data_IF_321789121217
#
_entry.id   IF_321789121217
#
_cell.length_a   1.000
_cell.length_b   1.000
_cell.length_c   1.000
_cell.angle_alpha   90.00
_cell.angle_beta   90.00
_cell.angle_gamma   90.00
#
_symmetry.space_group_name_H-M   'P 1'
#
loop_
_entity.id
_entity.type
_entity.pdbx_description
1 polymer ?
#
# COMPACT_ATOMS: atom_id res chain seq x y z
N UNK A 1 5.69 4.40 59.71
CA UNK A 1 4.64 4.43 59.17
C UNK A 1 4.20 5.47 58.40
N UNK A 2 5.51 6.23 57.96
CA UNK A 2 5.62 7.57 56.93
C UNK A 2 5.12 7.10 55.85
N UNK A 3 5.61 5.64 55.17
CA UNK A 3 5.87 5.17 53.72
C UNK A 3 4.02 4.44 53.25
N UNK A 4 3.07 4.85 53.98
CA UNK A 4 1.32 4.16 53.73
C UNK A 4 0.79 5.25 52.93
N UNK A 5 0.65 6.64 53.08
CA UNK A 5 0.78 7.69 52.30
C UNK A 5 1.08 7.83 50.96
N UNK A 6 2.42 7.69 50.59
CA UNK A 6 3.65 8.02 49.64
C UNK A 6 3.14 7.08 48.46
N UNK A 7 2.82 5.46 48.59
CA UNK A 7 2.08 4.40 47.79
C UNK A 7 1.16 4.82 46.81
N UNK A 8 -0.28 5.28 47.30
CA UNK A 8 -1.32 5.85 46.45
C UNK A 8 -1.17 7.24 46.06
N UNK A 9 0.13 8.15 46.60
CA UNK A 9 0.29 9.23 45.40
C UNK A 9 1.21 9.11 44.59
N UNK A 10 2.06 8.04 44.50
CA UNK A 10 2.75 7.81 43.41
C UNK A 10 1.98 6.41 42.05
N UNK A 11 0.84 5.90 42.93
CA UNK A 11 0.05 5.20 41.67
C UNK A 11 -0.75 6.16 41.37
N UNK A 12 -1.09 7.68 41.63
CA UNK A 12 -2.43 8.43 41.25
C UNK A 12 -1.16 9.46 40.09
N UNK A 13 0.05 9.81 40.26
CA UNK A 13 1.26 10.70 39.86
C UNK A 13 1.26 9.75 38.37
N UNK A 14 1.67 8.00 38.51
CA UNK A 14 1.89 7.85 37.34
C UNK A 14 0.94 7.59 36.54
N UNK A 15 -0.30 7.64 37.19
CA UNK A 15 -1.95 7.46 36.53
C UNK A 15 -2.03 8.98 35.57
N UNK A 16 -1.71 9.89 36.19
CA UNK A 16 -1.64 11.07 35.28
C UNK A 16 -0.81 11.53 34.12
N UNK A 17 0.56 10.73 34.35
CA UNK A 17 1.29 10.46 33.36
C UNK A 17 1.15 9.94 32.55
N UNK A 18 0.11 8.67 32.49
CA UNK A 18 -0.18 7.92 31.29
C UNK A 18 -1.48 8.38 30.53
N UNK A 19 -2.25 8.93 31.65
CA UNK A 19 -3.69 9.69 30.73
C UNK A 19 -3.21 11.01 29.84
N UNK A 20 -2.10 11.90 30.52
CA UNK A 20 -1.78 12.88 29.56
C UNK A 20 -0.83 12.19 28.40
N UNK A 21 0.03 11.05 28.13
CA UNK A 21 0.51 10.25 27.38
C UNK A 21 -0.71 9.94 26.23
N UNK A 22 -1.41 8.68 26.92
CA UNK A 22 -2.52 9.03 26.07
C UNK A 22 -3.50 9.88 25.43
N UNK A 23 -3.38 10.70 25.77
CA UNK A 23 -4.42 12.55 24.96
C UNK A 23 -3.09 12.97 24.21
N UNK A 24 -1.48 12.78 24.35
CA UNK A 24 -0.78 13.18 23.22
C UNK A 24 -0.67 11.77 21.79
N UNK A 25 -0.97 10.91 22.12
CA UNK A 25 -1.17 9.90 21.40
C UNK A 25 -2.00 9.70 20.33
N UNK A 26 -3.08 9.97 21.10
CA UNK A 26 -4.74 10.66 20.46
C UNK A 26 -4.23 11.46 19.22
N UNK A 27 -3.72 12.81 19.83
CA UNK A 27 -3.76 13.97 19.16
C UNK A 27 -2.82 13.71 17.83
N UNK A 28 -1.87 12.79 18.37
CA UNK A 28 -0.53 12.67 16.75
C UNK A 28 -1.32 11.41 15.88
N UNK A 29 -2.60 10.79 16.45
CA UNK A 29 -3.03 9.56 15.15
C UNK A 29 -3.90 10.25 14.55
N UNK A 30 -4.87 12.01 15.26
CA UNK A 30 -5.41 12.81 14.27
C UNK A 30 -4.63 13.74 13.53
N UNK A 31 -3.27 14.22 13.80
CA UNK A 31 -2.47 15.23 12.67
C UNK A 31 -1.82 14.24 11.74
N UNK A 32 -1.84 12.42 11.97
CA UNK A 32 -0.90 11.47 11.18
C UNK A 32 -2.04 11.37 9.72
N UNK A 33 -3.31 11.35 10.30
CA UNK A 33 -4.44 10.71 9.63
C UNK A 33 -4.62 12.19 8.57
N UNK A 34 -4.61 13.28 8.89
CA UNK A 34 -4.83 14.45 8.45
C UNK A 34 -3.82 14.55 7.42
N UNK A 35 -2.19 14.70 7.63
CA UNK A 35 -0.95 14.51 7.34
C UNK A 35 -1.43 13.61 5.66
N UNK A 36 -1.52 12.88 6.02
CA UNK A 36 -1.44 11.60 4.99
C UNK A 36 -2.67 11.73 4.42
N UNK A 37 -3.55 12.64 4.17
CA UNK A 37 -5.30 12.81 4.01
C UNK A 37 -4.93 13.88 2.53
N UNK A 38 -4.20 14.86 3.54
CA UNK A 38 -3.88 15.81 2.74
C UNK A 38 -2.41 15.41 1.33
N UNK A 39 -1.36 14.63 1.62
CA UNK A 39 -0.42 14.10 0.48
C UNK A 39 -1.22 13.48 -0.29
N UNK A 40 -2.42 12.01 0.24
CA UNK A 40 -3.32 11.77 -0.84
C UNK A 40 -3.93 12.61 -1.75
N UNK A 41 -4.36 13.96 -1.62
CA UNK A 41 -5.32 14.61 -2.11
C UNK A 41 -4.21 15.69 -3.28
N UNK A 42 -3.06 15.56 -3.07
CA UNK A 42 -2.04 16.65 -3.54
C UNK A 42 -1.78 15.75 -4.70
N UNK A 43 -2.30 14.23 -5.20
CA UNK A 43 -1.67 13.29 -6.19
C UNK A 43 -2.63 14.01 -7.14
N UNK A 44 -4.09 14.13 -6.61
CA UNK A 44 -5.27 14.83 -7.24
C UNK A 44 -5.48 13.67 -8.33
N UNK A 45 -5.81 12.41 -7.47
CA UNK A 45 -6.22 11.36 -8.05
C UNK A 45 -7.63 10.83 -7.68
N UNK A 46 -8.32 10.58 -8.76
CA UNK A 46 -10.41 10.16 -8.78
C UNK A 46 -10.16 8.77 -8.94
N UNK A 47 -10.96 7.91 -8.41
CA UNK A 47 -11.38 6.77 -8.46
C UNK A 47 -11.82 6.64 -9.21
N UNK A 48 -11.37 5.42 -10.08
CA UNK A 48 -13.11 5.03 -11.26
C UNK A 48 -14.08 4.75 -11.03
N UNK A 49 -14.63 4.36 -12.53
CA UNK A 49 -16.28 3.81 -11.84
C UNK A 49 -16.50 2.55 -11.38
N UNK A 50 -15.35 1.66 -11.53
CA UNK A 50 -15.22 0.27 -11.17
C UNK A 50 -15.16 -0.17 -9.96
N UNK A 51 -14.63 1.36 -9.24
CA UNK A 51 -14.01 1.03 -7.73
C UNK A 51 -14.97 0.96 -7.10
N UNK A 52 -14.78 0.19 -6.05
CA UNK A 52 -15.83 0.30 -4.38
C UNK A 52 -16.63 1.55 -3.65
N UNK A 53 -15.62 2.65 -4.27
CA UNK A 53 -15.97 4.43 -3.96
C UNK A 53 -15.66 4.87 -5.67
N UNK A 54 -16.60 5.13 -5.69
CA UNK A 54 -17.02 5.42 -7.50
C UNK A 54 -16.61 6.79 -7.37
N UNK A 55 -15.71 7.78 -8.58
CA UNK A 55 -15.62 9.26 -8.86
C UNK A 55 -15.57 9.84 -7.75
N UNK A 56 -14.70 9.82 -6.80
CA UNK A 56 -14.33 10.43 -5.31
C UNK A 56 -12.47 10.04 -5.12
N UNK A 57 -12.44 11.73 -4.86
CA UNK A 57 -11.25 12.26 -4.76
C UNK A 57 -10.38 11.23 -3.69
N UNK A 58 -8.90 10.63 -4.28
CA UNK A 58 -8.45 9.93 -3.11
C UNK A 58 -7.73 10.70 -2.07
N UNK A 59 -8.60 10.86 -0.96
CA UNK A 59 -8.23 11.95 0.36
C UNK A 59 -8.29 11.40 1.36
N UNK A 60 -8.24 9.97 1.57
CA UNK A 60 -8.97 9.51 2.60
C UNK A 60 -8.89 8.19 3.03
N UNK A 61 -8.03 7.17 4.14
CA UNK A 61 -7.93 5.80 3.91
C UNK A 61 -9.23 4.95 3.35
N UNK A 62 -10.28 5.41 3.25
CA UNK A 62 -11.31 4.17 2.74
C UNK A 62 -11.63 4.41 0.97
N UNK A 63 -11.13 5.70 0.61
CA UNK A 63 -10.90 6.15 -1.23
C UNK A 63 -9.84 5.65 -1.76
N UNK A 64 -8.61 5.42 -0.72
CA UNK A 64 -7.13 5.03 -0.83
C UNK A 64 -6.99 3.38 -1.13
N UNK A 65 -7.91 2.57 -0.32
CA UNK A 65 -8.06 1.23 -0.28
C UNK A 65 -9.02 0.66 -0.87
N UNK A 66 -9.93 1.54 -1.67
CA UNK A 66 -10.75 1.12 -3.06
C UNK A 66 -10.16 1.52 -4.09
N UNK A 67 -9.24 2.87 -4.42
CA UNK A 67 -8.23 2.77 -4.95
C UNK A 67 -7.03 1.61 -5.33
N UNK A 68 -6.54 1.07 -4.32
CA UNK A 68 -5.65 -0.11 -4.15
C UNK A 68 -6.38 -0.90 -4.70
N UNK A 69 -7.92 -1.35 -4.10
CA UNK A 69 -7.93 -2.96 -4.13
C UNK A 69 -8.15 -2.84 -5.91
N UNK A 70 -9.05 -1.56 -6.80
CA UNK A 70 -9.24 -2.13 -7.61
C UNK A 70 -7.95 -1.94 -8.86
N UNK A 71 -6.71 -0.92 -8.92
CA UNK A 71 -5.40 -1.31 -9.25
C UNK A 71 -5.22 -2.39 -9.39
N UNK A 72 -5.66 -3.50 -7.98
CA UNK A 72 -5.14 -4.96 -8.06
C UNK A 72 -5.99 -6.14 -8.26
N UNK A 73 -6.74 -5.22 -8.79
CA UNK A 73 -7.86 -6.29 -9.65
C UNK A 73 -7.86 -6.38 -10.75
N UNK A 74 -7.89 -5.26 -11.78
CA UNK A 74 -6.73 -5.07 -13.02
C UNK A 74 -5.46 -5.55 -13.28
N UNK A 75 -4.70 -5.67 -12.13
CA UNK A 75 -3.06 -6.05 -12.07
C UNK A 75 -3.47 -7.65 -12.30
N UNK A 76 -4.25 -8.26 -11.92
CA UNK A 76 -4.49 -9.56 -11.18
C UNK A 76 -5.00 -9.89 -12.76
N UNK A 77 -6.37 -9.51 -13.00
CA UNK A 77 -6.40 -9.76 -14.29
C UNK A 77 -5.76 -9.72 -15.86
N UNK A 78 -4.76 -8.63 -16.20
CA UNK A 78 -3.77 -8.62 -16.63
C UNK A 78 -2.62 -9.98 -16.29
N UNK A 79 -2.11 -10.58 -15.31
CA UNK A 79 -1.37 -11.23 -15.11
C UNK A 79 -1.87 -13.08 -14.81
N UNK A 80 -3.35 -12.95 -15.36
CA UNK A 80 -4.08 -14.43 -14.94
C UNK A 80 -3.86 -14.81 -13.53
N UNK A 81 -3.73 -13.78 -13.13
CA UNK A 81 -3.88 -13.84 -11.18
C UNK A 81 -2.61 -14.51 -10.60
N UNK A 82 -1.47 -14.35 -11.46
CA UNK A 82 -0.34 -14.30 -10.66
C UNK A 82 0.33 -13.39 -9.91
N UNK A 83 1.01 -13.30 -8.67
CA UNK A 83 1.71 -12.64 -7.71
C UNK A 83 2.80 -12.17 -8.72
N UNK A 84 3.54 -11.33 -7.94
CA UNK A 84 4.81 -10.76 -8.68
C UNK A 84 5.47 -11.48 -8.35
N UNK A 85 5.56 -12.43 -7.17
CA UNK A 85 6.85 -13.40 -7.35
C UNK A 85 6.42 -14.47 -8.33
N UNK A 86 5.55 -14.65 -8.33
CA UNK A 86 4.88 -15.83 -9.51
C UNK A 86 5.83 -15.38 -11.38
N UNK A 87 5.91 -14.26 -11.55
CA UNK A 87 6.23 -13.96 -12.76
C UNK A 87 7.93 -13.32 -12.75
N UNK A 88 8.16 -14.27 -13.94
CA UNK A 88 9.45 -14.01 -14.18
C UNK A 88 9.90 -12.19 -15.05
N UNK A 89 11.46 -11.89 -15.32
CA UNK A 89 11.29 -10.58 -15.25
C UNK A 89 11.26 -10.20 -16.57
N UNK A 90 11.09 -11.34 -17.82
CA UNK A 90 11.22 -11.30 -19.30
C UNK A 90 9.81 -11.54 -19.95
N UNK A 91 9.31 -10.93 -20.57
CA UNK A 91 8.71 -11.33 -21.56
C UNK A 91 8.74 -12.79 -22.79
N UNK A 92 7.75 -13.27 -23.10
CA UNK A 92 7.56 -14.41 -23.62
C UNK A 92 7.01 -14.57 -24.78
N UNK A 93 7.41 -14.95 -26.27
CA UNK A 93 7.11 -14.85 -27.38
C UNK A 93 5.35 -15.48 -27.07
N UNK A 94 5.29 -16.44 -26.39
CA UNK A 94 3.64 -16.35 -26.28
C UNK A 94 2.85 -15.58 -25.71
N UNK A 95 3.22 -14.54 -24.75
CA UNK A 95 2.58 -13.79 -24.47
C UNK A 95 1.77 -13.85 -22.83
N UNK A 96 2.44 -15.01 -22.23
CA UNK A 96 2.59 -15.40 -21.03
C UNK A 96 2.44 -14.69 -20.10
N UNK A 97 1.74 -13.76 -19.37
CA UNK A 97 2.76 -13.21 -18.66
C UNK A 97 2.78 -13.83 -17.32
N UNK A 98 3.45 -14.89 -17.22
CA UNK A 98 4.34 -15.80 -16.03
C UNK A 98 5.51 -15.15 -16.65
N UNK A 99 5.49 -15.30 -17.84
CA UNK A 99 7.03 -14.45 -18.46
C UNK A 99 8.09 -15.95 -18.15
N UNK A 100 9.38 -15.42 -18.23
CA UNK A 100 10.30 -16.25 -17.77
C UNK A 100 11.90 -15.43 -16.83
N UNK A 101 12.57 -15.64 -16.59
CA UNK A 101 13.62 -14.90 -15.81
C UNK A 101 14.89 -15.56 -16.67
N UNK A 102 14.94 -16.86 -17.43
CA UNK A 102 15.61 -16.93 -18.01
C UNK A 102 16.16 -16.04 -19.32
N UNK A 103 16.75 -15.25 -19.90
CA UNK A 103 17.28 -14.59 -20.74
C UNK A 103 17.14 -15.21 -22.54
N UNK A 104 17.32 -16.46 -22.13
CA UNK A 104 17.58 -17.50 -23.38
C UNK A 104 16.14 -17.73 -24.28
N UNK A 105 15.47 -17.80 -23.12
CA UNK A 105 14.03 -18.24 -23.51
C UNK A 105 13.16 -16.71 -23.93
N UNK A 106 13.90 -15.26 -23.24
CA UNK A 106 12.74 -14.39 -23.84
C UNK A 106 12.67 -13.99 -25.23
N UNK A 107 11.32 -13.41 -24.90
CA UNK A 107 11.13 -12.03 -26.36
C UNK A 107 11.94 -11.42 -26.22
N UNK A 108 12.98 -11.40 -27.74
CA UNK A 108 13.88 -10.21 -28.23
C UNK A 108 13.19 -9.39 -28.71
N UNK A 109 13.86 -7.77 -28.26
CA UNK A 109 13.62 -7.01 -29.52
C UNK A 109 14.79 -7.05 -30.80
N UNK A 110 14.43 -6.16 -31.48
CA UNK A 110 15.01 -6.35 -32.75
C UNK A 110 16.46 -5.49 -32.51
N UNK A 111 16.83 -5.43 -31.27
CA UNK A 111 19.00 -5.38 -31.35
C UNK A 111 19.05 -6.72 -30.38
N UNK A 112 18.10 -7.41 -30.13
CA UNK A 112 18.42 -8.60 -29.67
C UNK A 112 18.41 -8.73 -28.16
N UNK A 113 18.03 -7.47 -27.76
CA UNK A 113 17.83 -7.58 -25.98
C UNK A 113 16.45 -8.07 -25.44
N UNK A 114 16.43 -9.07 -24.53
CA UNK A 114 15.06 -9.08 -23.50
C UNK A 114 14.34 -8.30 -23.15
N UNK A 115 13.10 -8.57 -23.64
CA UNK A 115 11.73 -7.35 -23.64
C UNK A 115 11.91 -7.33 -22.27
N UNK A 116 11.52 -6.72 -21.57
CA UNK A 116 10.56 -6.67 -19.83
C UNK A 116 9.38 -7.48 -19.79
N UNK A 117 9.19 -7.81 -18.70
CA UNK A 117 7.51 -8.32 -18.72
C UNK A 117 7.06 -6.68 -17.86
N UNK A 118 5.80 -7.06 -18.60
CA UNK A 118 4.86 -5.48 -18.43
C UNK A 118 4.11 -6.04 -16.99
N UNK A 119 3.73 -6.72 -17.71
CA UNK A 119 2.45 -7.43 -16.50
C UNK A 119 2.95 -7.17 -15.17
N UNK A 120 4.36 -8.44 -14.44
CA UNK A 120 5.17 -8.05 -13.77
C UNK A 120 5.37 -6.17 -12.79
N UNK A 121 5.82 -5.46 -14.13
CA UNK A 121 5.96 -4.37 -13.45
C UNK A 121 5.19 -3.62 -13.00
N UNK A 122 3.48 -3.88 -13.80
CA UNK A 122 2.23 -3.94 -13.32
C UNK A 122 1.70 -3.65 -11.95
N UNK A 123 2.27 -5.48 -11.80
CA UNK A 123 2.15 -5.91 -10.25
C UNK A 123 3.16 -5.61 -9.01
N UNK A 124 4.34 -5.32 -9.46
CA UNK A 124 4.92 -4.83 -8.61
C UNK A 124 4.19 -3.95 -8.10
N UNK A 125 4.08 -2.82 -8.77
CA UNK A 125 2.72 -1.49 -8.49
C UNK A 125 1.73 -1.38 -7.64
N UNK A 126 0.74 -2.95 -8.16
CA UNK A 126 0.02 -2.88 -7.60
C UNK A 126 0.57 -3.59 -5.84
N UNK A 127 1.15 -4.69 -5.86
CA UNK A 127 1.94 -5.06 -4.33
C UNK A 127 2.17 -4.00 -3.38
N UNK A 128 2.89 -2.92 -4.22
CA UNK A 128 3.63 -1.61 -3.48
C UNK A 128 2.25 -0.91 -2.37
N UNK A 129 0.53 -1.32 -3.13
CA UNK A 129 -0.20 -0.69 -2.88
C UNK A 129 -1.33 -1.30 -1.42
N UNK A 130 -0.95 -2.20 -1.08
CA UNK A 130 -1.16 -3.27 -0.56
C UNK A 130 -0.90 -3.90 0.71
#
# INVERSE_FOLDING_TARGET
MKNVRTFPKLVIFIGVIFAIAGLVTMGAGIYINSFVGEQLAAQNITTPDDASIPGVQVNSIATALSMADIIQHHAAARSNDLSYAEMGRFAVESGDPAGTSNPELALLDANGNPVPNSARDTQLTAAGLV
#
